data_IF_266369392318
#
_entry.id   IF_266369392318
#
_cell.length_a   1.000
_cell.length_b   1.000
_cell.length_c   1.000
_cell.angle_alpha   90.00
_cell.angle_beta   90.00
_cell.angle_gamma   90.00
#
_symmetry.space_group_name_H-M   'P 1'
#
loop_
_entity.id
_entity.type
_entity.pdbx_description
1 polymer ?
#
# COMPACT_ATOMS: atom_id res chain seq x y z
N UNK A 1 22.63 -41.42 -13.73
CA UNK A 1 22.60 -41.47 -11.95
C UNK A 1 21.56 -41.66 -11.70
N UNK A 2 20.86 -42.44 -11.25
CA UNK A 2 19.33 -42.26 -10.81
C UNK A 2 19.37 -42.00 -8.63
N UNK A 3 20.11 -41.75 -8.13
CA UNK A 3 20.43 -41.77 -6.87
C UNK A 3 20.66 -40.05 -6.65
N UNK A 4 19.77 -39.37 -5.42
CA UNK A 4 19.99 -37.77 -5.66
C UNK A 4 21.52 -37.43 -4.83
N UNK A 5 22.36 -38.00 -4.26
CA UNK A 5 24.07 -37.92 -3.49
C UNK A 5 24.95 -37.83 -4.89
N UNK A 6 24.63 -38.19 -6.29
CA UNK A 6 25.43 -37.99 -7.11
C UNK A 6 25.67 -36.71 -7.63
N UNK A 7 26.29 -36.15 -8.97
CA UNK A 7 26.69 -35.34 -9.30
C UNK A 7 25.82 -35.33 -10.86
N UNK A 8 25.05 -34.55 -10.83
CA UNK A 8 24.31 -34.41 -12.03
C UNK A 8 23.08 -35.66 -11.59
N UNK A 9 22.88 -35.78 -10.62
CA UNK A 9 21.98 -37.09 -10.24
C UNK A 9 20.41 -35.92 -10.06
N UNK A 10 18.98 -36.90 -9.75
CA UNK A 10 17.94 -36.07 -9.77
C UNK A 10 17.74 -35.36 -8.65
N UNK A 11 17.52 -34.11 -8.14
CA UNK A 11 17.20 -34.04 -6.27
C UNK A 11 15.66 -34.54 -6.09
N UNK A 12 15.86 -34.98 -4.19
CA UNK A 12 15.20 -35.69 -3.76
C UNK A 12 13.66 -34.46 -3.82
N UNK A 13 12.96 -34.75 -3.48
CA UNK A 13 11.94 -33.91 -3.80
C UNK A 13 12.01 -32.90 -4.68
N UNK A 14 11.79 -32.43 -6.24
CA UNK A 14 11.65 -31.69 -6.60
C UNK A 14 10.90 -30.62 -6.38
N UNK A 15 10.41 -29.20 -6.47
CA UNK A 15 9.18 -28.61 -6.76
C UNK A 15 8.99 -28.54 -7.46
N UNK A 16 7.21 -29.03 -7.34
CA UNK A 16 6.24 -29.49 -8.01
C UNK A 16 5.28 -28.42 -8.32
N UNK A 17 4.50 -28.63 -9.88
CA UNK A 17 3.90 -27.64 -10.04
C UNK A 17 2.39 -27.57 -9.51
N UNK A 18 1.92 -29.14 -9.36
CA UNK A 18 1.08 -29.59 -8.52
C UNK A 18 0.80 -28.63 -7.30
N UNK A 19 1.92 -28.02 -6.66
CA UNK A 19 1.88 -27.28 -5.32
C UNK A 19 0.84 -26.49 -5.35
N UNK A 20 -0.41 -26.53 -3.86
CA UNK A 20 -1.17 -25.42 -3.87
C UNK A 20 -0.24 -24.41 -3.14
N UNK A 21 -0.36 -23.11 -4.30
CA UNK A 21 0.58 -21.73 -3.36
C UNK A 21 -0.78 -20.36 -2.99
N UNK A 22 -1.75 -21.22 -3.05
CA UNK A 22 -2.63 -19.82 -2.64
C UNK A 22 -3.51 -20.27 -1.43
N UNK A 23 -3.57 -19.40 -0.72
CA UNK A 23 -4.25 -19.18 0.77
C UNK A 23 -5.66 -18.70 0.60
N UNK A 24 -6.88 -19.57 0.82
CA UNK A 24 -7.91 -18.93 1.12
C UNK A 24 -8.59 -18.56 2.36
N UNK A 25 -9.42 -17.68 2.16
CA UNK A 25 -10.22 -16.28 3.63
C UNK A 25 -11.42 -16.30 3.21
N UNK A 26 -12.44 -16.56 4.45
CA UNK A 26 -13.34 -16.16 4.19
C UNK A 26 -13.55 -14.40 3.86
N UNK A 27 -14.98 -14.28 3.24
CA UNK A 27 -15.19 -13.04 2.88
C UNK A 27 -15.55 -12.24 3.90
N UNK A 28 -16.51 -12.56 5.07
CA UNK A 28 -16.79 -11.89 6.17
C UNK A 28 -15.08 -11.94 6.99
N UNK A 29 -14.41 -12.69 7.10
CA UNK A 29 -12.82 -12.32 7.70
C UNK A 29 -12.05 -11.22 6.86
N UNK A 30 -12.66 -11.46 6.14
CA UNK A 30 -11.92 -10.43 4.87
C UNK A 30 -12.05 -8.72 5.42
N UNK A 31 -13.60 -8.86 5.31
CA UNK A 31 -14.45 -7.58 5.01
C UNK A 31 -14.26 -6.83 6.76
N UNK A 32 -14.12 -7.59 7.56
CA UNK A 32 -13.88 -7.55 8.91
C UNK A 32 -12.32 -6.47 8.87
N UNK A 33 -11.23 -7.59 8.53
CA UNK A 33 -9.84 -7.36 8.51
C UNK A 33 -9.77 -5.62 7.34
N UNK A 34 -10.71 -5.50 7.27
CA UNK A 34 -10.82 -4.26 5.88
C UNK A 34 -11.31 -2.89 7.11
N UNK A 35 -12.50 -3.52 7.46
CA UNK A 35 -12.58 -2.50 8.49
C UNK A 35 -11.73 -1.85 9.64
N UNK A 36 -11.70 -2.99 9.64
CA UNK A 36 -10.20 -2.98 11.34
C UNK A 36 -9.10 -1.76 10.82
N UNK A 37 -8.70 -2.04 9.40
CA UNK A 37 -7.64 -1.40 8.64
C UNK A 37 -7.81 0.02 8.24
N UNK A 38 -9.18 0.34 8.00
CA UNK A 38 -9.30 1.87 8.24
C UNK A 38 -9.96 2.01 9.54
N UNK A 39 -10.12 1.56 10.05
CA UNK A 39 -10.43 2.43 11.26
C UNK A 39 -8.78 2.66 12.32
N UNK A 40 -7.85 2.16 12.23
CA UNK A 40 -6.88 2.03 12.05
C UNK A 40 -5.92 3.81 11.87
N UNK A 41 -6.46 4.10 10.81
CA UNK A 41 -6.14 5.27 10.11
C UNK A 41 -6.70 6.24 10.94
N UNK A 42 -7.74 6.14 11.29
CA UNK A 42 -8.24 7.08 12.05
C UNK A 42 -7.75 7.37 13.80
N UNK A 43 -7.40 6.13 14.01
CA UNK A 43 -6.48 6.44 15.63
C UNK A 43 -5.06 6.99 15.79
N UNK A 44 -5.33 8.01 15.99
CA UNK A 44 -3.56 8.64 16.52
C UNK A 44 -2.36 7.86 17.16
N UNK A 45 -3.08 6.85 17.86
CA UNK A 45 -2.26 6.05 19.04
C UNK A 45 -1.80 5.06 17.95
N UNK A 46 -2.51 4.45 17.00
CA UNK A 46 -1.75 3.11 16.24
C UNK A 46 -0.92 3.71 15.14
N UNK A 47 -1.44 5.11 14.64
CA UNK A 47 -0.53 5.55 12.98
C UNK A 47 0.95 5.92 13.64
N UNK A 48 1.60 5.44 12.20
CA UNK A 48 3.03 5.65 12.26
C UNK A 48 3.70 6.57 12.96
N UNK A 49 3.14 7.88 12.61
CA UNK A 49 3.29 9.45 12.31
C UNK A 49 2.70 9.80 13.36
N UNK A 50 2.56 9.54 14.77
CA UNK A 50 1.66 10.62 15.71
C UNK A 50 1.30 12.08 15.40
N UNK A 51 1.97 12.99 14.83
CA UNK A 51 2.02 14.28 14.35
C UNK A 51 1.15 14.69 13.59
N UNK A 52 0.32 14.08 12.55
CA UNK A 52 -0.75 14.16 11.36
C UNK A 52 -2.10 14.28 12.37
N UNK A 53 -2.52 15.27 11.56
CA UNK A 53 -4.31 15.31 11.82
C UNK A 53 -4.89 13.74 11.24
N UNK A 54 -5.60 13.38 11.88
CA UNK A 54 -6.26 11.92 11.18
C UNK A 54 -7.88 11.87 11.83
N UNK A 55 -8.39 11.29 10.65
CA UNK A 55 -7.78 10.93 9.18
C UNK A 55 -7.88 12.26 8.56
N UNK A 56 -7.20 12.75 7.66
CA UNK A 56 -6.59 13.83 6.21
C UNK A 56 -8.22 13.45 5.41
N UNK A 57 -8.70 14.92 5.38
CA UNK A 57 -10.18 14.25 4.25
C UNK A 57 -9.86 15.73 3.16
N UNK A 58 -9.73 15.21 1.96
CA UNK A 58 -9.67 16.40 0.88
C UNK A 58 -11.03 16.83 -0.09
N UNK A 59 -10.97 17.89 -0.49
CA UNK A 59 -12.06 18.37 -1.47
C UNK A 59 -11.54 17.08 -2.75
N UNK A 60 -12.44 17.02 -3.75
CA UNK A 60 -12.58 16.11 -4.92
C UNK A 60 -11.95 16.75 -6.16
N UNK A 61 -11.66 17.95 -5.98
CA UNK A 61 -10.64 19.08 -6.50
C UNK A 61 -9.39 18.67 -6.93
N UNK A 62 -8.63 17.41 -5.35
CA UNK A 62 -7.39 17.51 -5.76
C UNK A 62 -7.36 16.15 -6.73
N UNK A 63 -7.95 15.30 -6.88
CA UNK A 63 -8.17 14.43 -8.08
C UNK A 63 -7.75 14.79 -9.36
N UNK A 64 -8.15 16.38 -9.63
CA UNK A 64 -7.80 16.81 -10.81
C UNK A 64 -6.22 17.36 -11.27
N UNK A 65 -5.37 17.31 -10.06
CA UNK A 65 -4.08 17.81 -9.76
C UNK A 65 -3.61 16.94 -11.43
N UNK A 66 -2.80 17.72 -12.14
CA UNK A 66 -1.57 16.68 -13.27
C UNK A 66 -0.48 16.84 -13.22
N UNK A 67 -0.02 18.34 -12.30
CA UNK A 67 1.52 18.29 -12.12
C UNK A 67 1.70 17.60 -10.31
N UNK A 68 2.27 16.71 -10.98
CA UNK A 68 3.41 16.72 -9.12
C UNK A 68 3.35 17.78 -8.70
N UNK A 69 4.19 18.94 -8.92
CA UNK A 69 4.73 20.13 -8.42
C UNK A 69 3.28 20.53 -6.99
N UNK A 70 2.11 20.11 -7.82
CA UNK A 70 0.96 20.75 -7.19
C UNK A 70 0.68 20.07 -5.90
N UNK A 71 0.88 18.34 -5.96
CA UNK A 71 0.93 17.63 -5.10
C UNK A 71 1.61 17.89 -4.16
N UNK A 72 3.32 18.22 -4.25
CA UNK A 72 3.93 18.28 -3.25
C UNK A 72 3.83 19.52 -2.57
N UNK A 73 2.96 20.59 -3.01
CA UNK A 73 2.61 21.63 -2.30
C UNK A 73 1.49 20.98 -1.14
N UNK A 74 0.17 20.86 -1.89
CA UNK A 74 -0.89 20.29 -1.06
C UNK A 74 -0.08 19.24 0.23
N UNK A 75 0.65 18.27 0.37
CA UNK A 75 1.59 17.22 1.26
C UNK A 75 1.93 18.28 1.61
N UNK A 76 2.60 19.30 1.83
CA UNK A 76 4.10 19.94 2.49
C UNK A 76 2.78 20.82 3.36
N UNK A 77 1.79 21.34 2.70
CA UNK A 77 0.47 22.31 3.62
C UNK A 77 0.15 21.27 4.71
N UNK A 78 -0.25 19.86 4.54
CA UNK A 78 -0.66 19.04 5.40
C UNK A 78 0.28 18.47 5.77
N UNK A 79 1.83 18.68 6.00
CA UNK A 79 2.83 18.73 7.15
C UNK A 79 2.96 17.06 7.12
N UNK A 80 2.36 16.33 5.89
CA UNK A 80 2.39 14.72 5.58
C UNK A 80 3.91 14.73 4.61
N UNK A 81 4.51 15.56 3.74
CA UNK A 81 5.58 15.66 2.69
C UNK A 81 6.81 14.97 3.52
N UNK A 82 7.39 15.27 4.68
CA UNK A 82 8.09 14.68 5.61
C UNK A 82 8.61 12.95 5.71
N UNK A 83 6.92 12.00 5.31
CA UNK A 83 6.98 11.04 5.22
C UNK A 83 7.87 10.37 3.88
N UNK A 84 7.23 11.22 2.78
CA UNK A 84 7.62 11.04 1.53
C UNK A 84 9.04 11.03 1.08
N UNK A 85 9.82 12.21 1.82
CA UNK A 85 11.41 12.70 2.47
C UNK A 85 11.74 11.17 2.60
N UNK A 86 11.29 10.83 3.95
CA UNK A 86 12.06 9.80 4.64
C UNK A 86 11.98 8.74 3.93
N UNK A 87 10.94 8.41 2.63
CA UNK A 87 10.88 7.20 1.94
C UNK A 87 11.71 7.24 0.83
N UNK A 88 12.18 8.70 0.17
CA UNK A 88 13.05 8.93 -0.80
C UNK A 88 14.67 8.52 -0.07
N UNK A 89 14.95 9.00 0.82
CA UNK A 89 16.25 8.69 1.60
C UNK A 89 16.30 7.10 1.97
N UNK A 90 15.50 6.23 2.30
CA UNK A 90 15.70 5.16 2.97
C UNK A 90 15.48 4.13 1.60
N UNK A 91 15.21 4.67 0.10
CA UNK A 91 15.31 3.63 -0.39
C UNK A 91 16.56 3.07 -1.39
N UNK A 92 16.99 1.66 -0.80
CA UNK A 92 17.90 1.50 -1.07
C UNK A 92 17.67 -0.30 -2.43
N UNK A 93 19.06 -0.53 -2.43
CA UNK A 93 19.13 -1.93 -3.43
C UNK A 93 18.87 -3.23 -2.77
N UNK A 94 17.79 -3.94 -2.48
CA UNK A 94 18.32 -5.16 -2.37
C UNK A 94 18.80 -6.04 -1.99
N UNK A 95 19.52 -6.63 -0.65
CA UNK A 95 20.88 -7.49 -0.98
C UNK A 95 20.53 -8.89 -1.21
N UNK A 96 21.32 -9.62 -2.11
CA UNK A 96 21.63 -10.97 -2.67
C UNK A 96 20.20 -10.85 -3.74
N UNK A 97 19.60 -10.26 -4.49
CA UNK A 97 18.79 -9.87 -5.71
C UNK A 97 19.68 -9.07 -6.61
N UNK A 98 20.62 -9.47 -7.52
CA UNK A 98 21.16 -8.77 -8.22
C UNK A 98 20.59 -9.21 -9.93
N UNK A 99 20.40 -10.37 -9.79
CA UNK A 99 19.82 -11.08 -11.53
C UNK A 99 18.37 -11.14 -11.67
N UNK A 100 17.24 -10.77 -10.47
CA UNK A 100 16.27 -10.39 -10.18
C UNK A 100 15.62 -9.41 -10.46
N UNK A 101 14.20 -9.14 -11.27
CA UNK A 101 13.67 -7.74 -11.61
C UNK A 101 13.70 -6.83 -10.53
N UNK A 102 13.64 -7.01 -9.71
CA UNK A 102 12.57 -5.90 -8.49
C UNK A 102 14.05 -5.92 -7.55
N UNK A 103 14.84 -5.15 -7.83
CA UNK A 103 15.92 -4.99 -7.57
C UNK A 103 15.81 -3.75 -6.51
N UNK A 104 15.29 -2.63 -6.41
CA UNK A 104 14.85 -1.48 -5.55
C UNK A 104 13.69 -1.65 -4.32
N UNK A 105 13.88 -1.13 -3.46
CA UNK A 105 12.92 -1.24 -2.05
C UNK A 105 13.03 0.06 -1.54
N UNK A 106 11.39 0.69 -1.46
CA UNK A 106 11.48 1.62 -0.50
C UNK A 106 10.58 1.70 0.02
N UNK A 107 10.01 1.87 1.07
CA UNK A 107 9.18 2.13 2.39
C UNK A 107 8.02 2.51 1.67
N UNK A 108 6.88 1.90 2.25
CA UNK A 108 5.26 2.30 2.12
C UNK A 108 5.20 3.53 3.27
N UNK A 109 4.47 4.87 2.71
CA UNK A 109 4.57 6.15 3.40
C UNK A 109 2.86 5.98 3.24
N UNK A 110 2.74 6.90 2.33
CA UNK A 110 1.54 7.56 2.51
C UNK A 110 0.81 7.04 1.54
N UNK A 111 -1.07 6.60 1.63
CA UNK A 111 -1.55 5.92 1.00
C UNK A 111 -2.34 7.27 0.41
N UNK A 112 -3.00 7.47 -0.56
CA UNK A 112 -4.19 8.43 -1.48
C UNK A 112 -5.43 7.59 -1.75
N UNK A 113 -6.69 7.78 -1.04
CA UNK A 113 -7.43 6.93 -1.34
C UNK A 113 -8.44 8.17 -2.07
N UNK A 114 -8.59 7.66 -3.73
CA UNK A 114 -9.75 8.71 -4.84
C UNK A 114 -11.30 7.70 -4.77
N UNK A 115 -11.96 8.31 -5.28
CA UNK A 115 -13.35 8.16 -5.26
C UNK A 115 -13.33 7.71 -7.17
N UNK A 116 -13.11 8.00 -8.17
CA UNK A 116 -13.52 7.71 -9.25
C UNK A 116 -12.38 8.04 -10.41
N UNK A 117 -11.29 8.58 -9.60
CA UNK A 117 -10.08 9.34 -10.87
C UNK A 117 -9.19 8.35 -10.48
N UNK A 118 -8.58 8.47 -11.29
CA UNK A 118 -6.17 8.22 -11.06
C UNK A 118 -5.63 9.46 -11.13
N UNK A 119 -4.79 9.18 -9.72
CA UNK A 119 -4.46 10.56 -9.51
C UNK A 119 -2.59 10.16 -10.23
N UNK A 120 -2.70 10.42 -11.47
CA UNK A 120 -1.20 9.91 -11.94
C UNK A 120 -0.22 10.74 -11.37
N UNK A 121 -0.59 12.12 -10.95
CA UNK A 121 0.20 13.48 -10.60
C UNK A 121 0.96 12.90 -9.44
N UNK A 122 0.86 11.62 -8.36
CA UNK A 122 1.33 11.24 -7.09
C UNK A 122 1.61 10.05 -7.46
N UNK A 123 1.76 9.50 -8.39
CA UNK A 123 2.46 7.83 -9.10
C UNK A 123 3.70 7.91 -8.74
N UNK A 124 4.54 9.45 -9.20
CA UNK A 124 5.70 9.54 -9.21
C UNK A 124 6.32 9.89 -7.60
N UNK A 125 5.52 9.38 -6.93
CA UNK A 125 6.19 9.93 -5.65
C UNK A 125 6.96 8.64 -4.88
N UNK A 126 7.75 8.79 -3.92
CA UNK A 126 8.32 7.88 -3.74
C UNK A 126 7.63 7.22 -2.53
N UNK A 127 7.24 6.14 -2.33
CA UNK A 127 6.48 5.57 -1.20
C UNK A 127 5.11 5.89 -0.98
N UNK A 128 4.26 6.63 -2.05
CA UNK A 128 3.06 7.13 -2.34
C UNK A 128 2.21 6.09 -3.19
N UNK A 129 1.14 5.50 -2.39
CA UNK A 129 0.61 4.70 -3.45
C UNK A 129 -0.93 5.33 -3.62
N UNK A 130 -1.49 5.53 -4.81
CA UNK A 130 -3.00 5.75 -5.05
C UNK A 130 -3.92 4.85 -5.56
N UNK A 131 -4.68 4.42 -4.68
CA UNK A 131 -5.49 3.39 -5.11
C UNK A 131 -7.30 3.93 -5.14
N UNK A 132 -8.25 3.54 -5.40
CA UNK A 132 -9.56 3.97 -6.00
C UNK A 132 -10.12 3.24 -4.88
N UNK A 133 -11.19 3.71 -4.17
CA UNK A 133 -12.14 3.59 -2.66
C UNK A 133 -12.74 1.99 -3.59
N UNK A 134 -13.20 1.64 -4.84
CA UNK A 134 -13.38 0.03 -4.99
C UNK A 134 -12.24 -0.51 -4.79
N UNK A 135 -11.27 -0.64 -5.44
CA UNK A 135 -9.87 -1.59 -5.05
C UNK A 135 -9.44 -1.37 -3.76
N UNK A 136 -9.90 -0.79 -3.03
CA UNK A 136 -9.17 -1.04 -1.77
C UNK A 136 -9.21 -2.12 -1.06
N UNK A 137 -8.19 -2.17 -0.58
CA UNK A 137 -7.18 -3.75 0.26
C UNK A 137 -7.17 -3.44 1.27
N UNK A 138 -6.74 -4.57 2.49
CA UNK A 138 -6.14 -4.73 3.75
C UNK A 138 -4.36 -4.10 3.13
N UNK A 139 -3.99 -4.90 2.16
CA UNK A 139 -2.61 -4.95 2.12
C UNK A 139 -2.08 -3.48 1.37
N UNK A 140 -3.11 -2.49 1.61
CA UNK A 140 -2.67 -1.22 0.70
C UNK A 140 -3.23 -0.21 2.59
N UNK A 141 -3.30 -0.52 3.12
CA UNK A 141 -3.89 -0.12 4.58
C UNK A 141 -3.14 -0.54 5.82
N UNK A 142 -2.36 -1.69 5.63
CA UNK A 142 -1.81 -2.81 6.56
C UNK A 142 -0.58 -3.19 5.81
N UNK A 143 0.36 -2.50 5.01
CA UNK A 143 1.68 -2.99 4.54
C UNK A 143 2.20 -3.35 5.19
N UNK A 144 2.44 -4.95 5.55
CA UNK A 144 3.56 -6.27 6.77
C UNK A 144 3.26 -6.47 7.76
N UNK A 145 1.79 -6.59 7.57
CA UNK A 145 0.84 -6.70 8.65
C UNK A 145 1.09 -5.44 9.86
N UNK A 146 1.00 -4.40 9.50
CA UNK A 146 1.25 -3.96 10.51
C UNK A 146 -0.01 -2.50 9.93
N UNK A 147 -0.99 -2.23 11.11
CA UNK A 147 -2.16 -1.31 10.45
C UNK A 147 -1.38 0.08 11.09
N UNK A 148 -2.21 1.20 10.60
CA UNK A 148 -2.12 2.47 10.95
C UNK A 148 -1.21 3.31 10.04
N UNK A 149 -1.84 3.24 8.55
CA UNK A 149 -0.93 3.87 7.74
C UNK A 149 -1.50 5.42 7.14
N UNK A 150 -0.82 6.36 7.35
CA UNK A 150 -1.45 7.24 6.95
C UNK A 150 -1.93 7.90 5.44
N UNK A 151 -3.29 7.70 5.49
CA UNK A 151 -3.92 7.87 4.84
C UNK A 151 -4.85 9.16 4.53
N UNK A 152 -5.11 9.28 3.16
CA UNK A 152 -5.52 10.96 3.21
C UNK A 152 -6.40 10.50 1.71
N UNK A 153 -8.12 10.82 2.25
CA UNK A 153 -9.43 10.47 1.59
C UNK A 153 -10.01 11.71 0.81
N UNK A 154 -10.18 11.34 -0.44
CA UNK A 154 -11.45 11.92 -1.12
C UNK A 154 -12.82 12.13 -0.30
N UNK A 155 -13.60 13.07 -0.49
CA UNK A 155 -14.80 13.09 -0.07
C UNK A 155 -15.51 12.16 -0.61
N UNK A 156 -15.01 11.75 -1.91
CA UNK A 156 -16.52 10.97 -2.66
C UNK A 156 -15.55 9.98 -2.31
N UNK A 157 -13.95 9.42 -1.74
CA UNK A 157 -13.76 8.17 -1.63
C UNK A 157 -14.84 7.57 -0.71
N UNK A 158 -14.75 8.53 0.87
CA UNK A 158 -15.27 8.36 1.62
C UNK A 158 -16.88 7.75 1.58
N UNK A 159 -17.56 8.44 0.76
CA UNK A 159 -18.90 8.03 0.51
C UNK A 159 -19.17 6.81 -0.18
N UNK A 160 -18.44 6.34 -1.25
CA UNK A 160 -17.94 4.88 -1.81
C UNK A 160 -17.57 4.39 -0.59
N UNK A 161 -16.84 4.17 -0.25
CA UNK A 161 -16.11 3.50 1.11
C UNK A 161 -17.18 3.21 2.02
N UNK A 162 -18.53 4.16 2.59
CA UNK A 162 -19.52 3.87 3.07
C UNK A 162 -20.50 3.08 2.37
N UNK A 163 -20.84 3.20 1.10
CA UNK A 163 -21.76 2.57 0.41
C UNK A 163 -21.24 1.03 0.20
N UNK A 164 -19.89 0.50 0.54
CA UNK A 164 -19.72 -0.88 0.20
C UNK A 164 -19.67 -1.53 1.51
N UNK A 165 -19.63 -0.44 2.67
CA UNK A 165 -20.06 -1.51 3.94
C UNK A 165 -21.46 -1.57 4.24
N UNK A 166 -22.31 -0.87 3.54
CA UNK A 166 -23.96 -0.95 3.74
C UNK A 166 -24.46 -1.98 3.04
N UNK A 167 -24.02 -2.32 2.41
CA UNK A 167 -24.34 -3.82 1.23
C UNK A 167 -23.82 -5.29 2.18
#
# INVERSE_FOLDING_TARGET
KRIPQSVKGRRAHPPKPQKILIEEMNLKEYSKALASAIASTANKSLLKNKSSECPIVMDNSFEKLTKTKQVISVLQALKVYSLVEKSKEKTHYVSGIRHRSKRTKFPKSVLVVVGNGGLKAARNLSGVDVVSAKELQVRHLAPGTHAGRVAVYTEDALKQIKERFEK
#
